data_IF_339203730184
#
_entry.id   IF_339203730184
#
_cell.length_a   1.000
_cell.length_b   1.000
_cell.length_c   1.000
_cell.angle_alpha   90.00
_cell.angle_beta   90.00
_cell.angle_gamma   90.00
#
_symmetry.space_group_name_H-M   'P 1'
#
loop_
_entity.id
_entity.type
_entity.pdbx_description
1 polymer ?
#
# COMPACT_ATOMS: atom_id res chain seq x y z
N UNK A 1 3.32 24.47 -21.86
CA UNK A 1 3.05 23.05 -21.64
C UNK A 1 4.31 22.00 -22.33
N UNK A 2 4.77 21.26 -22.13
CA UNK A 2 5.79 19.92 -23.21
C UNK A 2 5.02 19.30 -23.50
N UNK A 3 3.69 18.83 -23.22
CA UNK A 3 3.06 17.72 -24.11
C UNK A 3 3.56 16.40 -23.47
N UNK A 4 4.33 16.10 -22.29
CA UNK A 4 5.21 14.86 -21.94
C UNK A 4 4.27 14.35 -20.69
N UNK A 5 3.75 13.38 -20.84
CA UNK A 5 3.15 12.33 -20.21
C UNK A 5 4.55 12.37 -19.00
N UNK A 6 3.55 12.23 -17.60
CA UNK A 6 3.73 12.44 -16.29
C UNK A 6 3.29 10.97 -15.61
N UNK A 7 3.98 10.18 -15.24
CA UNK A 7 2.86 9.15 -14.18
C UNK A 7 3.47 9.50 -12.85
N UNK A 8 2.30 9.91 -11.34
CA UNK A 8 2.71 10.25 -10.42
C UNK A 8 2.12 9.14 -9.45
N UNK A 9 2.75 8.51 -8.77
CA UNK A 9 2.41 7.81 -7.45
C UNK A 9 2.40 8.31 -6.06
N UNK A 10 1.02 8.72 -5.84
CA UNK A 10 0.88 9.12 -4.11
C UNK A 10 1.22 8.12 -3.22
N UNK A 11 2.20 8.56 -2.29
CA UNK A 11 2.97 7.79 -1.39
C UNK A 11 2.57 7.91 0.23
N UNK A 12 2.98 9.15 0.42
CA UNK A 12 2.79 9.85 1.73
C UNK A 12 2.12 11.24 1.61
N UNK A 13 1.05 11.47 2.63
CA UNK A 13 0.61 12.67 3.08
C UNK A 13 1.71 13.12 3.88
N UNK A 14 2.30 14.60 3.67
CA UNK A 14 2.79 15.07 4.41
C UNK A 14 2.07 15.99 5.42
N UNK A 15 1.57 17.08 4.47
CA UNK A 15 0.86 18.35 5.89
C UNK A 15 -0.50 18.69 3.80
N UNK A 16 -1.77 19.27 4.54
CA UNK A 16 -2.37 19.58 4.15
C UNK A 16 -3.00 18.72 2.44
N UNK A 17 -2.47 19.47 1.77
CA UNK A 17 -2.47 19.34 0.31
C UNK A 17 -0.30 18.75 -0.44
N UNK A 18 0.19 18.52 0.57
CA UNK A 18 1.47 18.23 -0.31
C UNK A 18 1.58 16.91 0.28
N UNK A 19 2.35 15.98 -0.91
CA UNK A 19 2.21 15.11 -0.74
C UNK A 19 3.62 14.23 -1.44
N UNK A 20 4.51 13.45 -0.90
CA UNK A 20 5.57 12.69 -1.42
C UNK A 20 5.09 11.46 -2.15
N UNK A 21 5.68 12.00 -3.76
CA UNK A 21 5.54 10.95 -4.99
C UNK A 21 6.40 10.79 -5.43
N UNK A 22 6.46 9.25 -5.61
CA UNK A 22 7.32 8.50 -7.02
C UNK A 22 7.01 8.92 -8.50
N UNK A 23 7.74 9.39 -9.16
CA UNK A 23 7.84 10.44 -10.48
C UNK A 23 8.08 9.34 -11.49
N UNK A 24 7.37 9.13 -12.77
CA UNK A 24 8.31 8.44 -13.78
C UNK A 24 7.62 9.20 -15.22
N UNK A 25 8.67 9.92 -15.66
CA UNK A 25 10.02 9.77 -15.90
C UNK A 25 10.26 11.03 -14.59
N UNK A 26 11.32 10.75 -13.71
CA UNK A 26 11.45 11.81 -12.76
C UNK A 26 12.07 12.92 -13.11
N UNK A 27 13.23 12.60 -14.60
CA UNK A 27 14.51 13.28 -14.50
C UNK A 27 13.65 14.84 -15.33
N UNK A 28 12.54 14.51 -15.36
CA UNK A 28 11.54 16.07 -16.86
C UNK A 28 11.25 16.76 -15.40
N UNK A 29 11.15 16.27 -13.81
CA UNK A 29 10.20 16.79 -13.23
C UNK A 29 11.46 17.49 -12.14
N UNK A 30 11.44 19.27 -11.88
CA UNK A 30 12.38 19.87 -11.20
C UNK A 30 11.52 20.72 -10.22
N UNK A 31 12.01 21.67 -9.31
CA UNK A 31 10.96 22.61 -8.65
C UNK A 31 10.70 23.55 -9.60
N UNK A 32 9.07 23.51 -9.07
CA UNK A 32 8.24 24.76 -10.18
C UNK A 32 7.53 23.99 -11.15
N UNK A 33 8.13 22.30 -11.75
CA UNK A 33 7.50 22.26 -12.52
C UNK A 33 5.70 21.56 -11.92
N UNK A 34 4.73 22.06 -13.23
CA UNK A 34 3.51 21.64 -12.82
C UNK A 34 2.97 21.05 -13.39
N UNK A 35 2.16 19.71 -13.33
CA UNK A 35 1.60 18.47 -14.04
C UNK A 35 0.24 18.90 -13.64
N UNK A 36 -0.29 18.24 -14.77
CA UNK A 36 -2.02 18.58 -14.93
C UNK A 36 -2.60 17.14 -15.01
N UNK A 37 -3.92 17.11 -14.39
CA UNK A 37 -4.44 15.53 -14.17
C UNK A 37 -5.87 16.18 -14.70
N UNK A 38 -6.59 15.02 -15.66
CA UNK A 38 -8.11 15.27 -16.28
C UNK A 38 -7.85 16.84 -16.92
N UNK A 39 -7.48 17.07 -17.92
CA UNK A 39 -7.46 18.36 -18.11
C UNK A 39 -7.97 19.09 -17.66
N UNK A 40 -7.31 19.58 -16.18
CA UNK A 40 -6.85 20.49 -15.50
C UNK A 40 -7.76 20.63 -14.29
N UNK A 41 -8.72 19.23 -14.18
CA UNK A 41 -9.56 19.21 -12.89
C UNK A 41 -8.55 19.24 -11.94
N UNK A 42 -7.24 18.31 -11.68
CA UNK A 42 -6.20 18.70 -10.61
C UNK A 42 -4.78 19.09 -11.33
N UNK A 43 -4.24 20.02 -10.28
CA UNK A 43 -2.70 20.04 -11.14
C UNK A 43 -1.66 19.68 -9.17
N UNK A 44 -0.38 19.48 -9.99
CA UNK A 44 0.34 19.52 -8.68
C UNK A 44 1.57 20.48 -9.05
N UNK A 45 2.34 20.77 -8.08
CA UNK A 45 3.39 21.81 -8.36
C UNK A 45 4.59 20.79 -7.54
N UNK A 46 5.39 20.56 -8.40
CA UNK A 46 6.48 19.83 -8.10
C UNK A 46 7.39 21.21 -6.71
N UNK A 47 7.34 21.06 -5.19
CA UNK A 47 7.60 21.86 -4.36
C UNK A 47 9.47 21.61 -3.82
N UNK A 48 9.65 19.83 -3.63
CA UNK A 48 10.79 19.20 -3.19
C UNK A 48 11.30 18.37 -4.82
N UNK A 49 12.06 18.52 -5.16
CA UNK A 49 12.83 16.83 -5.53
C UNK A 49 14.17 16.20 -4.35
N UNK A 50 13.56 15.24 -4.48
CA UNK A 50 14.77 14.44 -3.58
C UNK A 50 15.24 13.29 -4.45
N UNK A 51 16.02 12.19 -4.16
CA UNK A 51 16.61 10.83 -4.37
C UNK A 51 15.56 9.86 -5.03
N UNK A 52 16.11 9.68 -5.79
CA UNK A 52 15.33 8.05 -6.72
C UNK A 52 14.13 8.25 -6.97
N UNK A 53 13.90 9.18 -7.54
CA UNK A 53 12.77 9.74 -8.65
C UNK A 53 11.74 10.19 -7.42
N UNK A 54 11.86 10.46 -6.10
CA UNK A 54 11.09 10.97 -5.21
C UNK A 54 10.45 12.69 -5.19
N UNK A 55 9.52 13.19 -5.22
CA UNK A 55 9.35 14.19 -5.08
C UNK A 55 8.18 14.57 -3.98
N UNK A 56 8.58 15.79 -4.02
CA UNK A 56 6.67 16.18 -3.05
C UNK A 56 5.95 17.56 -4.47
N UNK A 57 5.03 17.00 -3.97
CA UNK A 57 3.90 17.64 -4.90
C UNK A 57 2.97 18.76 -4.06
N UNK A 58 2.57 19.31 -4.20
CA UNK A 58 1.51 20.39 -3.69
C UNK A 58 0.48 20.68 -4.57
N UNK A 59 -0.57 19.76 -4.26
CA UNK A 59 -1.93 19.35 -4.95
C UNK A 59 -2.94 20.37 -5.21
N UNK A 60 -3.20 21.15 -6.33
CA UNK A 60 -4.52 22.36 -6.60
C UNK A 60 -5.66 21.73 -7.26
N UNK A 61 -6.64 21.97 -6.12
CA UNK A 61 -7.82 21.06 -6.52
C UNK A 61 -9.38 22.02 -6.40
N UNK A 62 -10.31 21.89 -6.81
CA UNK A 62 -11.93 22.28 -5.97
C UNK A 62 -12.20 20.96 -5.43
N UNK A 63 -12.95 20.76 -4.53
CA UNK A 63 -13.54 20.21 -4.16
C UNK A 63 -12.69 19.14 -2.99
N UNK A 64 -13.22 17.71 -3.25
CA UNK A 64 -12.44 16.81 -2.27
C UNK A 64 -11.77 16.25 -2.70
N UNK A 65 -10.28 15.91 -2.15
CA UNK A 65 -9.06 15.22 -2.63
C UNK A 65 -9.76 13.68 -2.98
N UNK A 66 -10.28 12.83 -1.85
CA UNK A 66 -10.46 11.79 -2.31
C UNK A 66 -11.25 11.04 -3.57
N UNK A 67 -12.50 12.16 -3.63
CA UNK A 67 -13.32 11.99 -5.36
C UNK A 67 -12.45 12.59 -6.17
N UNK A 68 -11.72 13.35 -6.29
CA UNK A 68 -10.70 14.01 -7.54
C UNK A 68 -9.92 12.68 -7.73
N UNK A 69 -9.56 11.75 -6.45
CA UNK A 69 -8.41 10.85 -6.89
C UNK A 69 -9.06 9.39 -7.41
N UNK A 70 -10.95 9.75 -7.00
CA UNK A 70 -11.19 8.22 -7.45
C UNK A 70 -11.76 8.66 -9.16
N UNK A 71 -11.92 9.99 -9.38
CA UNK A 71 -12.07 9.93 -10.58
C UNK A 71 -10.81 10.42 -11.70
N UNK A 72 -10.06 10.75 -10.92
CA UNK A 72 -8.39 10.66 -11.85
C UNK A 72 -7.70 9.49 -11.79
N UNK A 73 -7.35 8.65 -10.72
CA UNK A 73 -6.45 7.82 -10.51
C UNK A 73 -7.17 6.77 -10.60
N UNK A 74 -5.80 5.87 -10.88
CA UNK A 74 -5.98 4.28 -11.14
C UNK A 74 -5.09 3.47 -10.06
N UNK A 75 -5.52 2.85 -9.81
CA UNK A 75 -5.01 1.67 -8.23
C UNK A 75 -3.29 1.32 -9.36
N UNK A 76 -2.52 1.43 -8.30
CA UNK A 76 -1.07 1.03 -9.08
C UNK A 76 -1.02 -0.65 -8.69
N UNK A 77 -0.91 -1.26 -9.78
CA UNK A 77 -0.70 -2.72 -10.36
C UNK A 77 0.76 -3.06 -10.21
N UNK A 78 1.00 -4.13 -9.65
CA UNK A 78 1.99 -5.02 -9.72
C UNK A 78 2.83 -5.19 -10.85
N UNK A 79 3.92 -4.76 -11.85
CA UNK A 79 4.90 -4.70 -13.15
C UNK A 79 4.22 -5.99 -13.51
N UNK A 80 4.29 -7.17 -13.23
CA UNK A 80 3.35 -8.56 -14.13
C UNK A 80 2.10 -8.53 -14.33
N UNK A 81 1.16 -7.48 -13.79
CA UNK A 81 -0.20 -7.50 -14.04
C UNK A 81 -0.19 -6.79 -15.08
N UNK A 82 -0.20 -6.75 -16.54
CA UNK A 82 -0.69 -5.78 -17.72
C UNK A 82 -1.86 -5.41 -18.20
N UNK A 83 -2.55 -6.40 -17.40
CA UNK A 83 -4.51 -5.70 -18.26
C UNK A 83 -5.16 -4.78 -17.11
N UNK A 84 -5.73 -3.62 -17.83
CA UNK A 84 -5.81 -2.71 -17.39
C UNK A 84 -7.25 -3.45 -16.53
N UNK A 85 -7.41 -2.91 -14.84
CA UNK A 85 -8.50 -3.32 -14.03
C UNK A 85 -9.89 -2.00 -14.43
N UNK A 86 -10.89 -3.21 -14.81
CA UNK A 86 -12.24 -2.67 -14.78
C UNK A 86 -12.78 -2.05 -13.69
N UNK A 87 -12.62 -3.05 -12.75
CA UNK A 87 -13.20 -3.14 -11.23
C UNK A 87 -11.85 -2.85 -10.55
N UNK A 88 -12.00 -1.53 -9.88
CA UNK A 88 -10.51 -1.36 -8.89
C UNK A 88 -10.85 -2.00 -7.38
N UNK A 89 -12.08 -2.65 -7.16
CA UNK A 89 -12.23 -3.66 -5.68
C UNK A 89 -11.42 -4.94 -6.16
N UNK A 90 -11.96 -5.03 -7.33
CA UNK A 90 -10.96 -6.30 -7.67
C UNK A 90 -9.45 -7.25 -7.12
N UNK A 91 -8.73 -6.00 -7.51
CA UNK A 91 -7.64 -5.81 -6.49
C UNK A 91 -7.48 -5.57 -5.02
N UNK A 92 -8.64 -5.61 -4.34
CA UNK A 92 -8.32 -5.79 -2.61
C UNK A 92 -8.83 -6.61 -2.34
N UNK A 93 -8.62 -7.15 -0.93
CA UNK A 93 -9.17 -8.18 -0.39
C UNK A 93 -10.48 -7.76 -0.07
N UNK A 94 -11.62 -8.55 0.27
CA UNK A 94 -13.49 -8.04 1.10
C UNK A 94 -13.18 -7.46 2.39
N UNK A 95 -11.89 -7.58 3.07
CA UNK A 95 -11.66 -7.39 4.66
C UNK A 95 -10.87 -5.97 4.57
N UNK A 96 -10.14 -5.34 3.66
CA UNK A 96 -9.69 -4.19 3.56
C UNK A 96 -10.18 -3.36 4.26
N UNK A 97 -9.56 -2.32 5.04
CA UNK A 97 -10.66 -1.13 5.97
C UNK A 97 -9.74 -0.01 5.85
N UNK A 98 -8.25 0.08 6.21
CA UNK A 98 -7.25 1.09 6.21
C UNK A 98 -6.89 1.27 5.12
N UNK A 99 -6.79 2.76 4.56
CA UNK A 99 -6.09 3.46 3.56
C UNK A 99 -4.52 3.50 4.02
N UNK A 100 -3.49 3.66 3.28
CA UNK A 100 -2.00 3.95 3.23
C UNK A 100 -1.33 3.14 2.61
N UNK A 101 -1.76 1.39 2.00
CA UNK A 101 -0.55 0.64 1.52
C UNK A 101 -0.34 0.79 0.14
N UNK A 102 0.90 0.54 -0.41
CA UNK A 102 0.99 0.67 -1.90
C UNK A 102 0.78 -0.43 -2.78
N UNK A 103 0.54 -1.65 -1.80
CA UNK A 103 0.36 -3.15 -2.11
C UNK A 103 -1.31 -3.89 -1.37
N UNK A 104 -1.77 -4.37 -2.09
CA UNK A 104 -2.33 -5.46 -1.53
C UNK A 104 -2.16 -6.54 -0.92
N UNK A 105 -2.15 -7.41 -0.08
CA UNK A 105 -2.07 -8.64 0.49
C UNK A 105 -2.99 -9.59 -0.32
N UNK A 106 -2.04 -10.46 -1.55
CA UNK A 106 -2.03 -10.78 -2.77
C UNK A 106 -2.82 -12.25 -2.47
N UNK A 107 -2.38 -13.23 -1.52
CA UNK A 107 -2.99 -14.38 -1.07
C UNK A 107 -4.72 -14.26 -0.33
N UNK A 108 -4.45 -13.01 0.03
CA UNK A 108 -6.11 -12.63 0.64
C UNK A 108 -7.29 -12.32 -0.31
N UNK A 109 -6.71 -12.12 -1.15
CA UNK A 109 -7.91 -11.95 -2.52
C UNK A 109 -8.29 -13.08 -2.71
N UNK A 110 -8.03 -14.59 -2.79
CA UNK A 110 -8.48 -15.59 -2.72
C UNK A 110 -9.79 -16.10 -1.24
N UNK A 111 -9.88 -15.13 -0.46
CA UNK A 111 -11.35 -15.45 0.21
C UNK A 111 -12.37 -14.18 -0.24
N UNK A 112 -13.31 -14.67 -0.09
CA UNK A 112 -14.67 -14.20 -0.14
C UNK A 112 -15.40 -14.17 1.28
N UNK A 113 -16.10 -13.15 1.29
CA UNK A 113 -17.18 -13.18 2.61
C UNK A 113 -18.12 -14.68 3.02
N UNK A 114 -18.54 -15.31 1.68
CA UNK A 114 -18.97 -16.26 2.09
C UNK A 114 -18.33 -17.57 2.55
N UNK A 115 -16.69 -17.41 2.02
CA UNK A 115 -15.03 -18.33 2.83
C UNK A 115 -15.40 -18.15 3.94
N UNK A 116 -15.31 -16.96 4.12
CA UNK A 116 -14.44 -16.45 6.09
C UNK A 116 -15.83 -16.32 6.57
N UNK A 117 -17.23 -16.83 6.38
CA UNK A 117 -17.99 -16.90 7.17
C UNK A 117 -18.15 -18.67 7.21
N UNK A 118 -17.99 -19.44 6.28
CA UNK A 118 -17.58 -21.11 6.31
C UNK A 118 -16.65 -21.10 7.35
N UNK A 119 -15.67 -20.92 6.81
CA UNK A 119 -14.55 -20.93 8.14
C UNK A 119 -14.50 -20.30 9.83
N UNK A 120 -15.62 -19.78 9.66
CA UNK A 120 -15.82 -19.25 10.95
C UNK A 120 -17.30 -20.26 12.12
N UNK A 121 -17.87 -20.50 10.93
CA UNK A 121 -18.70 -21.62 10.71
C UNK A 121 -18.29 -23.46 11.44
N UNK A 122 -17.36 -23.16 10.77
CA UNK A 122 -16.21 -24.36 11.50
C UNK A 122 -15.74 -24.14 12.88
N UNK A 123 -15.41 -23.53 13.46
CA UNK A 123 -15.45 -22.99 14.41
C UNK A 123 -13.54 -22.30 14.55
N UNK A 124 -13.05 -22.05 13.29
CA UNK A 124 -12.24 -21.17 13.09
C UNK A 124 -12.20 -19.86 13.73
N UNK A 125 -11.11 -19.10 15.08
CA UNK A 125 -10.89 -18.04 14.78
C UNK A 125 -10.03 -17.18 13.84
N UNK A 126 -11.14 -16.10 13.34
CA UNK A 126 -10.18 -14.95 12.08
C UNK A 126 -9.94 -14.15 12.85
N UNK A 127 -8.19 -13.49 12.84
CA UNK A 127 -8.34 -12.09 13.45
C UNK A 127 -7.20 -11.61 12.34
N UNK A 128 -7.73 -10.48 12.19
CA UNK A 128 -7.00 -9.70 11.15
C UNK A 128 -6.02 -8.17 12.02
N UNK A 129 -4.80 -7.76 10.93
CA UNK A 129 -3.76 -7.16 11.38
C UNK A 129 -3.65 -6.09 10.01
N UNK A 130 -3.23 -4.89 10.43
CA UNK A 130 -2.67 -4.16 9.11
C UNK A 130 -1.16 -3.71 9.51
N UNK A 131 -0.80 -4.13 7.92
CA UNK A 131 -0.06 -3.76 7.85
C UNK A 131 0.69 -2.36 6.25
N UNK A 132 1.19 -1.24 6.47
CA UNK A 132 0.98 -0.38 5.40
C UNK A 132 2.65 -0.79 4.64
N UNK A 133 2.38 -1.73 3.07
CA UNK A 133 3.10 -2.02 2.82
C UNK A 133 3.98 -0.60 1.85
N UNK A 134 5.15 -0.70 2.32
CA UNK A 134 6.11 0.86 1.35
C UNK A 134 6.17 0.30 -0.05
N UNK A 135 6.51 1.23 -0.90
CA UNK A 135 7.17 1.05 -2.31
C UNK A 135 8.37 0.23 -2.33
N UNK A 136 9.17 -0.25 -1.47
CA UNK A 136 10.07 -0.76 -1.42
C UNK A 136 9.81 -2.50 -1.43
N UNK A 137 8.12 -2.78 -1.36
CA UNK A 137 8.59 -4.30 -2.01
C UNK A 137 8.02 -4.27 -3.79
N UNK A 138 8.50 -3.09 -4.64
CA UNK A 138 8.03 -3.47 -5.51
C UNK A 138 9.54 -3.66 -6.08
N UNK A 139 10.47 -3.18 -5.28
CA UNK A 139 12.14 -2.77 -5.41
C UNK A 139 12.51 -4.09 -5.65
N UNK A 140 13.25 -4.40 -7.08
CA UNK A 140 13.99 -5.84 -6.51
C UNK A 140 15.42 -5.51 -5.84
N UNK A 141 15.39 -6.42 -5.17
CA UNK A 141 16.75 -6.48 -4.33
C UNK A 141 18.15 -6.99 -5.40
N UNK A 142 19.00 -5.90 -5.33
CA UNK A 142 20.03 -5.26 -6.25
C UNK A 142 21.20 -5.68 -5.07
N UNK A 143 21.19 -6.34 -4.37
CA UNK A 143 22.45 -6.86 -3.81
C UNK A 143 22.88 -8.28 -3.85
N UNK A 144 23.86 -8.29 -3.92
CA UNK A 144 24.48 -10.07 -3.92
C UNK A 144 24.55 -11.01 -2.99
N UNK A 145 24.55 -10.25 -1.53
CA UNK A 145 24.20 -11.12 -0.47
C UNK A 145 23.03 -9.99 -0.02
N UNK A 146 22.61 -11.55 0.99
CA UNK A 146 20.94 -10.99 1.55
C UNK A 146 21.03 -10.52 3.02
N UNK A 147 22.32 -10.22 3.52
CA UNK A 147 22.42 -9.64 4.53
C UNK A 147 22.56 -8.02 4.42
N UNK A 148 23.02 -8.17 3.24
CA UNK A 148 23.48 -6.56 2.81
C UNK A 148 21.86 -5.76 2.36
N UNK A 149 21.14 -6.41 2.38
CA UNK A 149 19.85 -5.36 2.12
C UNK A 149 19.25 -5.17 3.37
N UNK A 150 19.69 -4.05 3.01
CA UNK A 150 18.24 -3.05 4.04
C UNK A 150 16.92 -2.97 4.00
N UNK A 151 16.47 -3.83 4.60
CA UNK A 151 14.89 -3.95 5.44
C UNK A 151 14.44 -2.98 5.54
N UNK A 152 13.42 -2.25 4.66
CA UNK A 152 12.67 -0.67 4.53
C UNK A 152 11.74 -1.03 5.97
N UNK A 153 11.65 0.06 7.19
CA UNK A 153 10.32 0.00 7.73
C UNK A 153 9.09 0.49 7.05
N UNK A 154 8.02 -0.34 7.60
CA UNK A 154 6.65 -0.26 7.88
C UNK A 154 5.78 -0.68 8.82
N UNK A 155 5.13 0.30 8.76
CA UNK A 155 3.98 0.60 9.98
C UNK A 155 3.09 -0.23 9.91
N UNK A 156 2.60 -0.87 11.08
CA UNK A 156 1.68 -1.79 11.65
C UNK A 156 1.03 -1.97 12.57
N UNK A 157 -0.21 -2.28 12.74
CA UNK A 157 -1.04 -2.47 13.65
C UNK A 157 -1.37 -3.90 14.19
N UNK A 158 -1.40 -4.67 15.29
CA UNK A 158 -1.85 -5.57 15.82
C UNK A 158 -2.74 -5.11 16.81
N UNK A 159 -4.11 -5.30 17.24
CA UNK A 159 -4.87 -5.17 17.96
C UNK A 159 -4.82 -5.90 19.79
N UNK A 160 -4.99 -5.49 20.91
CA UNK A 160 -4.58 -6.62 21.56
C UNK A 160 -6.04 -7.98 21.68
N UNK A 161 -6.93 -7.75 21.15
CA UNK A 161 -7.93 -8.65 21.42
C UNK A 161 -7.87 -9.32 19.88
N UNK A 162 -6.61 -9.39 18.56
CA UNK A 162 -6.02 -9.90 17.89
C UNK A 162 -4.92 -10.97 18.52
N UNK A 163 -4.16 -9.99 19.18
CA UNK A 163 -3.10 -10.56 19.74
C UNK A 163 -3.17 -11.75 21.21
N UNK A 164 -4.70 -11.19 22.01
CA UNK A 164 -5.17 -12.44 22.78
C UNK A 164 -5.39 -13.71 21.83
N UNK A 165 -5.99 -13.55 21.15
CA UNK A 165 -6.66 -14.89 20.26
C UNK A 165 -5.22 -15.83 20.05
N UNK A 166 -4.33 -14.66 19.59
CA UNK A 166 -3.06 -15.97 18.87
C UNK A 166 -3.07 -16.39 19.89
N UNK A 167 -2.44 -15.75 21.09
CA UNK A 167 -1.71 -16.59 22.08
C UNK A 167 -2.25 -17.35 23.05
N UNK A 168 -3.60 -16.81 23.15
CA UNK A 168 -4.74 -18.16 23.90
C UNK A 168 -5.17 -19.65 22.60
N UNK A 169 -5.06 -19.49 21.24
CA UNK A 169 -4.49 -20.94 20.48
C UNK A 169 -3.77 -21.07 20.87
N UNK A 170 -2.44 -20.55 20.91
CA UNK A 170 -1.12 -21.39 20.83
C UNK A 170 -1.10 -22.09 22.27
N UNK A 171 -1.38 -21.39 23.80
CA UNK A 171 -1.72 -22.15 24.75
C UNK A 171 -2.17 -23.61 24.91
N UNK A 172 -3.64 -23.19 24.25
CA UNK A 172 -4.49 -24.40 24.31
C UNK A 172 -3.78 -25.76 22.97
N UNK A 173 -2.77 -25.63 22.60
CA UNK A 173 -1.99 -26.55 21.44
C UNK A 173 -2.62 -26.69 20.34
N UNK A 174 -3.76 -24.90 19.74
CA UNK A 174 -4.22 -24.84 18.42
C UNK A 174 -3.09 -24.64 17.54
N UNK A 175 -3.35 -24.69 16.25
CA UNK A 175 -2.35 -23.97 15.32
C UNK A 175 -2.96 -22.63 14.81
N UNK A 176 -1.75 -21.61 14.28
CA UNK A 176 -2.36 -20.53 13.71
C UNK A 176 -1.74 -20.30 12.53
N UNK A 177 -2.55 -19.61 11.95
CA UNK A 177 -2.09 -20.10 9.82
C UNK A 177 -1.87 -18.62 9.83
N UNK A 178 -1.05 -18.09 9.57
CA UNK A 178 -0.31 -16.80 8.73
C UNK A 178 -0.83 -16.45 6.90
N UNK A 179 -2.08 -15.79 6.41
CA UNK A 179 -1.91 -15.82 5.25
C UNK A 179 -1.19 -14.76 4.54
N UNK A 180 -0.60 -15.30 3.26
CA UNK A 180 0.39 -14.77 3.36
C UNK A 180 1.60 -13.50 3.72
N UNK A 181 2.37 -13.44 3.24
CA UNK A 181 3.90 -12.47 3.64
C UNK A 181 3.28 -11.08 4.37
N UNK A 182 2.20 -10.88 4.37
CA UNK A 182 2.33 -9.33 4.58
C UNK A 182 2.11 -9.74 5.92
N UNK A 183 0.99 -10.52 6.57
CA UNK A 183 0.57 -11.70 8.01
C UNK A 183 1.76 -11.76 8.80
N UNK A 184 2.95 -12.69 8.10
CA UNK A 184 4.07 -13.25 8.22
C UNK A 184 4.74 -12.22 9.05
N UNK A 185 5.27 -11.14 8.00
CA UNK A 185 6.06 -10.07 8.18
C UNK A 185 5.66 -9.07 9.51
N UNK A 186 4.50 -9.31 9.79
CA UNK A 186 4.29 -8.50 11.17
C UNK A 186 4.06 -9.09 11.77
N UNK A 187 3.78 -11.05 12.37
CA UNK A 187 3.82 -11.47 13.55
C UNK A 187 5.50 -12.39 13.91
N UNK A 188 6.20 -12.50 12.92
CA UNK A 188 7.55 -12.71 13.15
C UNK A 188 7.86 -11.71 14.04
N UNK A 189 8.45 -10.42 13.69
CA UNK A 189 9.16 -9.33 14.66
C UNK A 189 8.59 -9.28 16.21
N UNK A 190 7.56 -9.46 16.10
CA UNK A 190 6.41 -9.56 17.16
C UNK A 190 6.95 -10.36 18.07
N UNK A 191 6.22 -11.56 17.67
CA UNK A 191 6.90 -13.03 18.61
C UNK A 191 8.47 -13.05 18.83
N UNK A 192 9.32 -12.52 18.35
CA UNK A 192 10.43 -12.20 19.01
C UNK A 192 10.98 -11.32 19.71
N UNK A 193 10.18 -10.40 19.85
CA UNK A 193 10.23 -9.20 20.86
C UNK A 193 9.65 -9.67 22.22
N UNK A 194 8.86 -10.73 22.15
CA UNK A 194 8.05 -11.05 22.81
C UNK A 194 8.39 -12.43 23.25
#
# INVERSE_FOLDING_TARGET
DTGAAIEVLLLKNKEHNMWECLVKPAKRIKVGSIVSFGDGIMEAECVKVLDDGFRYFEFKYEGIFQERLDELGTMPLPPYIKERLTDKERYQTVYSKEVGSSAAPTAGLHFTNELLDKIKQKGVNIVYLTLHVGLGTFRPVSVENIEDHDMHSEYYTLDKEAANVINETKKNGGRVFSVGTTSTRTLEPIARDN
#
